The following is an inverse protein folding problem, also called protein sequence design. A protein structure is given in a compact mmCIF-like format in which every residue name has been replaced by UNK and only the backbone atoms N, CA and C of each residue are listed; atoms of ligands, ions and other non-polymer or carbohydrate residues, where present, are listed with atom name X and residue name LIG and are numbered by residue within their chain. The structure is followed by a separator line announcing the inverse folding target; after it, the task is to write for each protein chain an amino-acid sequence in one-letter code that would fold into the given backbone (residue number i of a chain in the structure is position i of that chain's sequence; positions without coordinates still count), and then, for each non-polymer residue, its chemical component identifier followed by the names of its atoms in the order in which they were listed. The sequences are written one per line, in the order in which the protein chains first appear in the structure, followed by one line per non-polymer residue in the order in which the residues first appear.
data_IF_986806097626
#
_entry.id   IF_986806097626
#
_cell.length_a   1.000
_cell.length_b   1.000
_cell.length_c   1.000
_cell.angle_alpha   90.00
_cell.angle_beta   90.00
_cell.angle_gamma   90.00
#
_symmetry.space_group_name_H-M   'P 1'
#
loop_
_entity.id
_entity.type
_entity.pdbx_description
1 polymer ?
#
# COMPACT_ATOMS: atom_id res chain seq x y z
N UNK A 1 5.59 19.20 -9.72
CA UNK A 1 5.03 18.36 -8.76
C UNK A 1 5.42 16.86 -8.97
N UNK A 2 5.39 15.99 -8.48
CA UNK A 2 5.39 14.05 -8.91
C UNK A 2 4.04 14.10 -8.83
N UNK A 3 4.03 12.78 -8.85
CA UNK A 3 2.43 12.04 -8.86
C UNK A 3 3.06 10.53 -9.19
N UNK A 4 2.62 9.84 -8.47
CA UNK A 4 2.32 8.01 -8.07
C UNK A 4 1.28 7.87 -7.79
N UNK A 5 0.70 6.32 -8.50
CA UNK A 5 0.13 5.81 -8.81
C UNK A 5 -0.33 4.41 -8.55
N UNK A 6 -0.39 3.71 -7.40
CA UNK A 6 -0.81 2.33 -7.10
C UNK A 6 -2.43 2.43 -7.22
N UNK A 7 -2.69 1.64 -8.14
CA UNK A 7 -4.07 0.68 -8.53
C UNK A 7 -4.19 -0.15 -7.18
N UNK A 8 -5.20 -0.37 -6.38
CA UNK A 8 -5.61 -0.78 -5.39
C UNK A 8 -5.36 -2.60 -5.49
N UNK A 9 -5.06 -3.37 -6.65
CA UNK A 9 -5.36 -4.45 -7.07
C UNK A 9 -4.91 -4.82 -8.73
N UNK A 10 -4.41 -5.86 -9.52
CA UNK A 10 -3.91 -6.26 -10.62
C UNK A 10 -5.43 -5.81 -11.17
N UNK A 11 -7.03 -6.57 -10.86
CA UNK A 11 -7.86 -6.21 -11.52
C UNK A 11 -7.91 -4.90 -11.95
N UNK A 12 -8.21 -3.79 -11.26
CA UNK A 12 -7.85 -2.97 -10.91
C UNK A 12 -6.59 -2.29 -11.98
N UNK A 13 -5.65 -2.60 -11.72
CA UNK A 13 -4.79 -1.83 -12.77
C UNK A 13 -5.15 -2.56 -14.32
N UNK A 14 -5.49 -3.40 -14.96
CA UNK A 14 -5.95 -4.17 -15.71
C UNK A 14 -6.66 -3.25 -16.00
N UNK A 15 -7.77 -3.05 -15.27
CA UNK A 15 -9.44 -2.26 -15.69
C UNK A 15 -8.78 -0.86 -16.46
N UNK A 16 -7.91 -0.06 -15.63
CA UNK A 16 -7.51 1.01 -16.32
C UNK A 16 -6.45 0.99 -17.51
N UNK A 17 -5.97 -0.24 -17.43
CA UNK A 17 -5.56 0.02 -18.87
C UNK A 17 -6.27 -0.29 -20.11
N UNK A 18 -7.73 -1.16 -20.07
CA UNK A 18 -8.63 -1.64 -20.74
C UNK A 18 -9.54 -0.13 -21.21
N UNK A 19 -9.65 0.62 -19.77
CA UNK A 19 -10.62 2.01 -20.73
C UNK A 19 -9.47 3.13 -20.80
N UNK A 20 -8.30 2.71 -21.16
CA UNK A 20 -7.51 3.94 -21.02
C UNK A 20 -7.04 5.19 -19.86
N UNK A 21 -7.29 4.65 -19.21
CA UNK A 21 -7.09 5.59 -18.00
C UNK A 21 -5.71 5.65 -17.77
N UNK A 22 -4.63 4.33 -17.56
CA UNK A 22 -3.52 4.24 -17.36
C UNK A 22 -2.51 4.73 -18.56
N UNK A 23 -3.12 5.25 -20.14
CA UNK A 23 -2.45 5.80 -20.87
C UNK A 23 -2.53 7.19 -20.68
N UNK A 24 -3.50 7.53 -20.39
CA UNK A 24 -4.10 9.04 -20.38
C UNK A 24 -3.18 9.51 -19.09
N UNK A 25 -3.12 9.14 -17.62
CA UNK A 25 -2.29 8.86 -16.64
C UNK A 25 -1.00 9.03 -16.81
N UNK A 26 0.06 7.97 -17.52
CA UNK A 26 0.81 7.92 -18.26
C UNK A 26 1.74 9.38 -18.82
N UNK A 27 0.74 10.02 -19.92
CA UNK A 27 0.80 10.70 -20.93
C UNK A 27 1.13 12.59 -19.65
N UNK A 28 0.62 12.48 -18.36
CA UNK A 28 1.09 13.44 -17.67
C UNK A 28 2.59 13.53 -17.35
N UNK A 29 3.22 12.34 -17.41
CA UNK A 29 4.48 12.17 -16.75
C UNK A 29 4.52 11.73 -15.49
N UNK A 30 2.93 10.68 -15.02
CA UNK A 30 2.94 10.33 -13.50
C UNK A 30 3.71 9.03 -14.14
N UNK A 31 4.03 8.20 -12.48
CA UNK A 31 4.60 7.21 -12.62
C UNK A 31 3.20 6.12 -11.94
N UNK A 32 3.24 5.15 -12.75
CA UNK A 32 2.08 4.08 -12.42
C UNK A 32 3.23 3.01 -11.74
N UNK A 33 2.64 2.22 -10.92
CA UNK A 33 3.22 0.98 -9.97
C UNK A 33 2.00 0.52 -9.50
N UNK A 34 2.36 -1.14 -9.55
CA UNK A 34 1.72 -2.31 -9.17
C UNK A 34 1.38 -2.00 -7.55
N UNK A 35 0.15 -2.41 -7.14
CA UNK A 35 -0.31 -2.61 -5.71
C UNK A 35 0.84 -2.84 -4.50
N UNK A 36 1.27 -1.91 -4.18
CA UNK A 36 2.75 -2.21 -3.06
C UNK A 36 2.58 -1.70 -1.87
N UNK A 37 2.82 -1.97 -0.70
CA UNK A 37 2.94 -1.21 0.71
C UNK A 37 4.70 -0.85 1.21
N UNK A 38 4.55 0.58 0.95
CA UNK A 38 5.87 0.81 0.82
C UNK A 38 5.80 2.69 1.58
N UNK A 39 4.89 3.40 0.59
CA UNK A 39 4.65 5.07 0.66
C UNK A 39 4.80 5.39 2.07
N UNK A 40 3.39 4.49 2.90
CA UNK A 40 3.22 4.90 4.51
C UNK A 40 3.95 4.70 5.57
N UNK A 41 5.23 4.13 5.09
CA UNK A 41 6.32 3.60 5.69
C UNK A 41 7.95 4.16 5.34
N UNK A 42 8.08 4.80 4.08
CA UNK A 42 9.19 5.65 3.81
C UNK A 42 9.63 4.04 2.70
N UNK A 43 9.26 3.39 2.06
CA UNK A 43 9.57 2.77 1.09
C UNK A 43 9.63 2.69 -0.30
N UNK A 44 9.21 3.89 -0.36
CA UNK A 44 9.50 4.83 -1.50
C UNK A 44 8.39 6.53 -1.68
N UNK A 45 8.63 7.29 -3.22
CA UNK A 45 8.07 8.01 -3.10
C UNK A 45 7.89 9.12 -1.88
N UNK A 46 9.47 8.98 -0.99
CA UNK A 46 9.61 9.93 -0.16
C UNK A 46 9.75 11.26 -0.38
N UNK A 47 9.22 12.15 0.18
CA UNK A 47 9.28 13.85 -0.13
C UNK A 47 10.57 14.50 -0.08
N UNK A 48 10.91 15.00 -1.08
CA UNK A 48 12.00 16.25 -1.12
C UNK A 48 12.50 16.64 0.24
N UNK A 49 13.48 17.11 0.89
CA UNK A 49 13.34 18.56 2.02
C UNK A 49 12.29 19.60 1.98
N UNK A 50 11.82 19.89 2.72
CA UNK A 50 10.90 21.14 2.41
C UNK A 50 9.51 20.63 1.79
N UNK A 51 9.05 20.06 1.65
CA UNK A 51 8.15 19.01 0.43
C UNK A 51 7.19 18.88 1.44
N UNK A 52 6.24 19.29 0.76
CA UNK A 52 4.55 18.90 0.97
C UNK A 52 4.17 17.54 -0.05
N UNK A 53 3.21 16.57 0.78
CA UNK A 53 3.27 15.16 0.26
C UNK A 53 2.09 15.15 0.30
N UNK A 54 0.44 15.31 -0.22
CA UNK A 54 -0.65 14.74 0.20
C UNK A 54 -0.72 12.99 -0.82
N UNK A 55 -1.15 12.39 0.00
CA UNK A 55 -1.34 10.74 -0.10
C UNK A 55 -2.48 10.11 0.23
N UNK A 56 -3.15 9.72 -0.70
CA UNK A 56 -4.34 8.62 -0.43
C UNK A 56 -3.33 6.84 0.38
N UNK A 57 -3.27 7.05 1.10
CA UNK A 57 -3.18 5.77 1.54
C UNK A 57 -3.77 5.36 3.19
N UNK A 58 -3.65 3.95 3.73
CA UNK A 58 -4.42 3.42 4.36
C UNK A 58 -3.91 4.09 5.70
N UNK A 59 -2.49 5.01 5.84
CA UNK A 59 -2.43 5.30 7.51
C UNK A 59 -0.87 6.55 6.81
N UNK A 60 -0.98 7.55 7.70
CA UNK A 60 -0.18 8.30 7.88
C UNK A 60 0.87 8.13 9.27
N UNK A 61 1.88 7.45 9.23
CA UNK A 61 2.61 7.06 10.49
C UNK A 61 3.33 8.18 10.60
N UNK A 62 3.81 9.04 12.09
CA UNK A 62 4.40 9.81 12.88
C UNK A 62 6.11 9.54 12.19
N UNK A 63 6.90 10.25 11.99
CA UNK A 63 7.93 10.22 12.05
C UNK A 63 8.91 9.23 10.94
N UNK A 64 7.23 9.30 9.65
CA UNK A 64 7.77 7.97 8.79
C UNK A 64 7.89 9.08 7.25
N UNK A 65 8.92 8.51 5.98
CA UNK A 65 8.09 8.98 4.64
C UNK A 65 9.45 10.45 4.97
N UNK A 66 10.31 10.57 6.05
CA UNK A 66 10.76 12.03 5.67
C UNK A 66 10.38 13.16 6.48
N UNK A 67 9.53 12.73 7.06
CA UNK A 67 8.65 13.51 8.55
C UNK A 67 9.53 13.57 9.76
N UNK A 68 10.16 12.55 10.09
CA UNK A 68 11.37 12.60 11.03
C UNK A 68 12.79 13.58 10.56
N UNK A 69 13.01 14.39 11.69
CA UNK A 69 14.14 15.24 11.35
C UNK A 69 15.13 14.64 11.38
N UNK A 70 16.23 14.63 9.91
CA UNK A 70 17.19 14.12 9.95
C UNK A 70 18.21 14.87 9.32
N UNK A 71 19.39 15.49 10.05
CA UNK A 71 20.06 16.63 9.77
C UNK A 71 19.48 17.85 8.92
N UNK A 72 18.30 18.29 10.12
CA UNK A 72 17.81 19.56 9.96
C UNK A 72 16.90 19.91 8.62
N UNK A 73 16.78 18.57 7.99
CA UNK A 73 15.97 17.95 7.08
C UNK A 73 14.31 17.74 7.29
N UNK A 74 13.72 17.95 6.91
CA UNK A 74 11.83 17.48 7.02
C UNK A 74 10.85 17.28 6.14
N UNK A 75 10.22 16.50 5.95
CA UNK A 75 8.90 16.95 4.79
C UNK A 75 7.45 16.98 6.02
N UNK A 76 6.54 17.67 4.97
CA UNK A 76 4.80 17.39 5.47
C UNK A 76 4.62 16.45 4.69
N UNK A 77 3.58 15.49 5.29
CA UNK A 77 2.94 14.22 4.93
C UNK A 77 1.27 14.48 4.91
N UNK A 78 0.50 14.63 4.18
CA UNK A 78 -1.00 14.76 4.56
C UNK A 78 -1.65 13.86 4.06
N UNK A 79 -2.81 12.92 4.47
CA UNK A 79 -4.24 12.07 4.09
C UNK A 79 -5.05 12.97 3.04
N UNK A 80 -5.70 12.34 2.09
CA UNK A 80 -6.73 13.30 1.15
C UNK A 80 -7.03 11.95 0.61
N UNK A 81 -8.35 12.33 -0.15
CA UNK A 81 -9.15 10.83 -0.47
C UNK A 81 -8.77 10.94 -2.16
N UNK A 82 -8.36 10.16 -2.97
CA UNK A 82 -8.13 10.35 -4.34
C UNK A 82 -8.53 11.12 -5.81
N UNK A 83 -10.03 11.74 -5.21
CA UNK A 83 -10.44 12.10 -6.13
C UNK A 83 -9.99 13.59 -5.52
N UNK A 84 -9.99 13.75 -4.52
CA UNK A 84 -9.24 15.29 -3.94
C UNK A 84 -8.04 15.52 -4.85
N UNK A 85 -6.59 14.21 -4.42
CA UNK A 85 -5.37 14.42 -5.09
C UNK A 85 -5.41 14.55 -6.67
N UNK A 86 -6.61 13.78 -6.95
CA UNK A 86 -6.43 14.21 -8.47
C UNK A 86 -7.07 15.76 -9.03
N UNK A 87 -8.29 16.44 -8.11
CA UNK A 87 -8.79 17.22 -8.46
C UNK A 87 -7.53 18.54 -8.12
N UNK A 88 -6.89 18.56 -7.33
CA UNK A 88 -5.31 18.97 -6.89
C UNK A 88 -4.28 19.09 -8.15
N UNK A 89 -3.87 17.30 -8.70
CA UNK A 89 -2.89 17.34 -9.50
C UNK A 89 -3.52 18.21 -11.02
N UNK A 90 -5.09 18.36 -11.16
CA UNK A 90 -5.65 18.39 -12.40
C UNK A 90 -5.38 20.61 -12.33
N UNK A 91 -5.20 20.77 -11.16
CA UNK A 91 -5.73 22.25 -10.41
C UNK A 91 -3.78 22.75 -10.38
N UNK A 92 -2.86 21.83 -11.26
CA UNK A 92 -1.69 22.31 -11.24
C UNK A 92 -0.61 22.34 -9.62
N UNK A 93 -1.83 21.47 -8.95
CA UNK A 93 -0.99 21.19 -7.23
C UNK A 93 -1.68 22.03 -6.11
N UNK A 94 -2.42 22.83 -6.59
CA UNK A 94 -3.11 23.88 -5.58
C UNK A 94 -4.17 22.91 -5.30
N UNK A 95 -3.86 22.73 -3.51
CA UNK A 95 -4.53 21.93 -2.99
C UNK A 95 -6.20 22.03 -3.32
N UNK A 96 -7.20 21.55 -3.67
CA UNK A 96 -8.84 21.25 -4.19
C UNK A 96 -9.19 20.24 -3.56
N UNK A 97 -10.18 20.05 -3.09
CA UNK A 97 -11.28 19.25 -2.67
C UNK A 97 -12.13 19.01 -3.78
N UNK A 98 -12.37 17.71 -4.32
CA UNK A 98 -12.92 16.98 -5.18
C UNK A 98 -14.31 17.53 -5.12
N UNK A 99 -14.81 18.26 -4.51
CA UNK A 99 -16.17 19.02 -4.33
C UNK A 99 -16.01 20.38 -5.16
N UNK A 100 -15.00 21.30 -5.38
CA UNK A 100 -14.41 22.01 -5.71
C UNK A 100 -14.07 22.26 -7.72
N UNK A 101 -14.12 20.74 -7.58
CA UNK A 101 -13.65 20.19 -9.21
C UNK A 101 -15.01 20.49 -10.10
N UNK A 102 -14.91 21.28 -11.28
CA UNK A 102 -15.91 21.78 -11.55
C UNK A 102 -15.54 20.86 -13.54
N UNK A 103 -14.66 20.09 -13.88
CA UNK A 103 -14.34 18.88 -14.76
C UNK A 103 -15.71 18.28 -14.74
N UNK A 104 -15.53 17.87 -16.23
CA UNK A 104 -16.07 16.60 -16.43
C UNK A 104 -15.81 15.10 -15.97
N UNK A 105 -16.51 14.57 -15.55
CA UNK A 105 -15.93 13.00 -14.99
C UNK A 105 -16.13 12.32 -15.73
N UNK A 106 -16.11 11.03 -16.22
CA UNK A 106 -16.31 10.12 -16.62
C UNK A 106 -16.47 8.98 -16.23
N UNK A 107 -17.97 8.12 -16.12
CA UNK A 107 -17.98 7.21 -15.16
C UNK A 107 -17.80 5.86 -15.97
N UNK A 108 -17.16 5.35 -15.60
CA UNK A 108 -16.14 4.31 -15.57
C UNK A 108 -16.90 3.30 -14.92
N UNK A 109 -16.98 1.66 -15.65
CA UNK A 109 -17.56 0.77 -14.56
C UNK A 109 -17.08 -0.01 -14.52
N UNK A 110 -17.04 -0.58 -13.36
CA UNK A 110 -15.74 -1.15 -13.03
C UNK A 110 -16.10 -3.01 -13.04
N UNK A 111 -15.15 -3.81 -13.77
CA UNK A 111 -15.78 -5.15 -14.06
C UNK A 111 -14.10 -6.12 -13.21
N UNK A 112 -14.70 -6.59 -12.44
CA UNK A 112 -13.91 -8.09 -11.83
C UNK A 112 -13.59 -8.37 -13.07
N UNK A 113 -12.63 -9.50 -12.96
CA UNK A 113 -12.11 -10.16 -14.15
C UNK A 113 -10.71 -11.06 -13.09
N UNK A 114 -11.43 -11.93 -12.84
CA UNK A 114 -11.09 -12.99 -11.80
C UNK A 114 -9.65 -13.99 -12.85
N UNK A 115 -9.84 -14.25 -14.01
CA UNK A 115 -8.99 -14.65 -14.15
C UNK A 115 -7.45 -14.13 -13.94
N UNK A 116 -7.47 -12.75 -14.08
CA UNK A 116 -5.88 -12.16 -13.31
C UNK A 116 -5.77 -13.34 -12.21
N UNK A 117 -6.64 -13.55 -11.21
CA UNK A 117 -5.80 -14.02 -10.19
C UNK A 117 -6.33 -15.62 -10.56
N UNK A 118 -6.92 -16.20 -11.29
CA UNK A 118 -6.83 -17.81 -11.44
C UNK A 118 -5.46 -18.65 -12.27
N UNK A 119 -5.09 -17.04 -12.89
CA UNK A 119 -3.54 -17.67 -13.68
C UNK A 119 -2.07 -17.63 -12.89
N UNK A 120 -2.82 -16.93 -11.18
CA UNK A 120 -1.30 -16.93 -10.23
C UNK A 120 -1.22 -17.21 -9.80
N UNK A 121 -2.44 -17.81 -9.10
CA UNK A 121 -2.92 -18.33 -7.47
C UNK A 121 -3.05 -20.32 -7.90
N UNK A 122 -2.47 -20.96 -7.10
CA UNK A 122 -2.89 -22.43 -7.21
C UNK A 122 -3.92 -22.17 -5.82
N UNK A 123 -4.84 -23.02 -6.36
CA UNK A 123 -6.39 -23.02 -5.34
C UNK A 123 -6.55 -24.72 -5.54
N UNK A 124 -5.98 -25.02 -4.32
CA UNK A 124 -6.43 -26.74 -3.68
C UNK A 124 -7.29 -27.33 -2.69
N UNK A 125 -8.49 -25.87 -2.32
CA UNK A 125 -9.74 -26.37 -2.02
C UNK A 125 -10.45 -27.51 -3.15
N UNK A 126 -10.55 -28.91 -1.74
CA UNK A 126 -10.82 -29.67 -2.26
C UNK A 126 -10.25 -30.43 -3.11
N UNK A 127 -9.01 -30.62 -2.83
CA UNK A 127 -7.72 -31.22 -3.68
C UNK A 127 -6.52 -31.24 -2.49
N UNK A 128 -6.57 -31.06 -1.59
CA UNK A 128 -6.14 -31.25 -0.56
C UNK A 128 -5.64 -32.71 -0.26
N UNK A 129 -4.24 -33.00 -0.76
CA UNK A 129 -3.38 -34.34 -0.56
C UNK A 129 -2.29 -34.24 0.52
N UNK A 130 -2.68 -35.17 1.63
CA UNK A 130 -2.05 -35.27 2.76
C UNK A 130 -0.16 -36.04 3.15
N UNK A 131 -0.22 -36.83 1.51
CA UNK A 131 0.89 -37.49 1.22
C UNK A 131 1.72 -35.91 0.73
N UNK A 132 1.68 -34.81 0.31
CA UNK A 132 2.73 -34.07 -0.60
C UNK A 132 3.75 -33.86 0.50
N UNK A 133 4.78 -34.04 -0.29
CA UNK A 133 6.16 -33.80 0.56
C UNK A 133 6.12 -32.16 0.45
N UNK A 134 6.65 -31.93 1.57
CA UNK A 134 6.76 -29.90 2.20
C UNK A 134 8.32 -29.45 1.26
N UNK A 135 8.06 -29.16 -0.11
CA UNK A 135 9.63 -28.48 -0.61
C UNK A 135 10.24 -27.46 0.11
N UNK A 136 11.29 -27.17 0.89
CA UNK A 136 12.21 -25.39 1.24
C UNK A 136 12.13 -25.24 0.39
N UNK A 137 12.01 -23.58 0.01
CA UNK A 137 13.08 -22.46 -0.67
C UNK A 137 14.61 -22.65 -0.21
N UNK A 138 15.16 -22.67 -0.98
CA UNK A 138 16.51 -22.14 -0.62
C UNK A 138 17.10 -21.24 0.58
N UNK A 139 16.64 -20.96 1.09
CA UNK A 139 16.52 -20.05 2.44
C UNK A 139 15.80 -20.26 3.31
N UNK A 140 15.31 -21.56 3.06
CA UNK A 140 14.06 -21.93 4.15
C UNK A 140 14.53 -22.66 5.15
N UNK A 141 14.73 -22.65 6.57
CA UNK A 141 15.08 -23.84 7.11
C UNK A 141 13.84 -24.54 7.86
N UNK A 142 13.97 -26.12 7.95
CA UNK A 142 12.60 -26.81 8.84
C UNK A 142 12.49 -26.11 10.10
N UNK A 143 11.16 -26.41 10.42
CA UNK A 143 10.59 -25.97 11.54
C UNK A 143 11.67 -26.85 12.46
N UNK A 144 11.48 -26.12 13.71
CA UNK A 144 12.12 -25.87 14.58
C UNK A 144 11.27 -27.20 15.35
N UNK A 145 11.80 -27.83 16.64
CA UNK A 145 11.12 -28.72 17.30
C UNK A 145 10.21 -28.23 18.23
N UNK A 146 8.63 -28.23 18.00
CA UNK A 146 8.10 -27.87 18.89
C UNK A 146 7.03 -28.65 19.58
N UNK A 147 7.08 -28.19 20.78
CA UNK A 147 6.00 -29.53 21.26
C UNK A 147 4.48 -28.82 20.65
N UNK A 148 3.10 -29.79 21.22
CA UNK A 148 2.34 -29.32 21.27
C UNK A 148 1.48 -28.27 22.27
N UNK A 149 0.70 -27.61 21.81
CA UNK A 149 0.01 -26.35 22.41
C UNK A 149 -0.62 -26.96 23.46
N UNK A 150 0.03 -26.82 24.75
CA UNK A 150 -1.67 -27.64 25.89
C UNK A 150 -2.45 -26.94 26.10
N UNK A 151 -3.45 -27.48 26.58
CA UNK A 151 -5.14 -26.91 26.69
C UNK A 151 -5.14 -25.39 27.50
N UNK A 152 -4.34 -25.37 28.71
CA UNK A 152 -3.84 -23.76 29.19
C UNK A 152 -2.52 -23.67 28.68
N UNK A 153 -2.51 -22.35 28.62
CA UNK A 153 -1.08 -21.54 28.72
C UNK A 153 -1.13 -20.92 29.69
N UNK A 154 -0.14 -20.88 31.14
CA UNK A 154 0.58 -20.20 31.81
C UNK A 154 1.48 -18.86 31.26
N UNK A 155 1.08 -17.75 30.98
CA UNK A 155 2.06 -16.70 30.70
C UNK A 155 2.94 -15.83 31.74
N UNK A 156 3.43 -15.07 32.02
CA UNK A 156 4.17 -13.94 32.50
C UNK A 156 4.47 -13.16 32.12
N UNK A 157 4.01 -12.20 32.46
CA UNK A 157 3.90 -10.80 32.11
C UNK A 157 5.38 -10.43 32.17
N UNK A 158 6.00 -9.89 30.80
CA UNK A 158 7.41 -9.37 30.93
C UNK A 158 7.82 -7.88 30.85
N UNK A 159 6.58 -7.67 30.35
CA UNK A 159 6.63 -6.23 29.62
C UNK A 159 5.25 -5.32 30.16
N UNK A 160 4.80 -4.47 30.27
CA UNK A 160 4.07 -3.73 29.99
C UNK A 160 4.46 -1.96 29.30
N UNK A 161 3.27 -1.55 28.44
CA UNK A 161 3.54 -1.03 27.59
C UNK A 161 2.29 0.21 27.87
N UNK A 162 2.69 1.26 27.71
CA UNK A 162 1.57 2.63 28.15
C UNK A 162 1.44 3.46 26.99
N UNK A 163 2.18 3.10 26.69
CA UNK A 163 2.46 4.60 25.37
C UNK A 163 1.11 3.83 24.15
N UNK A 164 0.55 4.28 23.58
CA UNK A 164 -0.44 4.36 23.26
C UNK A 164 0.07 4.24 21.24
N UNK A 165 1.23 4.67 21.04
CA UNK A 165 1.23 4.79 19.69
C UNK A 165 2.27 3.97 19.83
N UNK A 166 2.98 2.92 20.18
CA UNK A 166 3.72 1.75 20.12
C UNK A 166 3.86 1.19 18.91
N UNK A 167 4.79 1.36 18.09
CA UNK A 167 4.98 0.66 16.88
C UNK A 167 6.05 -0.61 16.78
N UNK A 168 6.20 -1.68 16.08
CA UNK A 168 6.74 -2.45 15.70
C UNK A 168 8.15 -2.59 15.65
N UNK A 169 8.64 -0.91 15.74
CA UNK A 169 10.09 -0.45 15.44
C UNK A 169 9.85 -0.39 16.78
N UNK A 170 9.39 -0.03 17.90
CA UNK A 170 10.27 0.47 18.74
C UNK A 170 10.21 -1.01 19.94
N UNK A 171 9.67 -2.50 19.84
CA UNK A 171 9.61 -3.45 19.92
C UNK A 171 10.71 -4.10 19.57
#
# INVERSE_FOLDING_TARGET
FTLSVYPASMPVYMELIKNGCAATILETGAVMKTAFCGPCFGAGDTPANNAFSIRHSTRNFPNREGSKLQNGQISSVALMDARSIAATAANQGVLTPATEFDGELNKYKYHYDSNIYANRVFDSKGVADPDVEIQLGPNIKDWPAMGALPENLVLKVVSEIHDPVTTTDEL
#
